data_IF_125163434868
#
_entry.id   IF_125163434868
#
_cell.length_a   1.000
_cell.length_b   1.000
_cell.length_c   1.000
_cell.angle_alpha   90.00
_cell.angle_beta   90.00
_cell.angle_gamma   90.00
#
_symmetry.space_group_name_H-M   'P 1'
#
loop_
_entity.id
_entity.type
_entity.pdbx_description
1 polymer ?
#
# COMPACT_ATOMS: atom_id res chain seq x y z
N UNK A 1 -30.93 0.08 4.96
CA UNK A 1 -29.58 -0.61 5.89
C UNK A 1 -28.90 0.89 6.43
N UNK A 2 -27.86 0.66 7.19
CA UNK A 2 -26.86 2.11 7.73
C UNK A 2 -26.36 2.23 6.41
N UNK A 3 -26.01 3.56 6.60
CA UNK A 3 -24.87 4.25 5.46
C UNK A 3 -24.32 4.71 5.60
N UNK A 4 -22.89 4.14 5.00
CA UNK A 4 -21.26 4.22 5.06
C UNK A 4 -21.41 5.02 4.33
N UNK A 5 -19.87 6.49 4.39
CA UNK A 5 -19.31 7.03 3.94
C UNK A 5 -17.84 6.41 3.87
N UNK A 6 -17.22 6.35 3.12
CA UNK A 6 -15.36 6.23 2.75
C UNK A 6 -15.04 7.18 2.13
N UNK A 7 -14.21 8.02 2.51
CA UNK A 7 -13.74 8.88 2.13
C UNK A 7 -12.11 8.84 1.37
N UNK A 8 -12.17 8.74 0.33
CA UNK A 8 -10.55 8.22 -0.37
C UNK A 8 -11.26 6.91 -1.19
N UNK A 9 -11.30 6.88 -2.63
CA UNK A 9 -11.09 6.31 -3.57
C UNK A 9 -10.07 5.40 -3.94
N UNK A 10 -8.73 5.19 -3.04
CA UNK A 10 -7.74 4.35 -3.37
C UNK A 10 -7.82 2.73 -2.94
N UNK A 11 -6.87 1.93 -2.76
CA UNK A 11 -6.67 0.39 -2.91
C UNK A 11 -7.77 0.06 -1.17
N UNK A 12 -7.15 0.89 -0.33
CA UNK A 12 -7.63 0.33 1.02
C UNK A 12 -9.20 1.33 0.87
N UNK A 13 -9.30 2.54 0.36
CA UNK A 13 -11.02 2.32 0.91
C UNK A 13 -11.86 2.01 -0.31
N UNK A 14 -11.90 1.09 -1.34
CA UNK A 14 -12.20 0.58 -2.17
C UNK A 14 -12.51 -0.74 -1.52
N UNK A 15 -11.55 -1.12 -0.99
CA UNK A 15 -11.57 -2.79 -0.48
C UNK A 15 -12.44 -2.82 0.92
N UNK A 16 -12.00 -1.82 1.83
CA UNK A 16 -13.02 -1.25 3.02
C UNK A 16 -14.45 -1.18 2.71
N UNK A 17 -14.63 -0.09 1.03
CA UNK A 17 -15.61 -0.13 0.87
C UNK A 17 -16.80 -1.96 0.75
N UNK A 18 -16.15 -2.58 -0.12
CA UNK A 18 -16.45 -4.09 -0.48
C UNK A 18 -17.06 -4.65 1.06
N UNK A 19 -15.63 -4.40 1.98
CA UNK A 19 -16.24 -5.19 3.07
C UNK A 19 -17.02 -4.82 3.87
N UNK A 20 -17.28 -3.28 3.87
CA UNK A 20 -18.91 -2.61 4.94
C UNK A 20 -19.61 -3.11 4.27
N UNK A 21 -19.61 -2.62 3.13
CA UNK A 21 -21.27 -3.79 1.94
C UNK A 21 -21.52 -4.86 2.52
N UNK A 22 -20.42 -6.21 2.60
CA UNK A 22 -20.60 -7.62 2.72
C UNK A 22 -20.96 -7.53 4.52
N UNK A 23 -21.01 -6.44 5.15
CA UNK A 23 -21.28 -6.43 6.35
C UNK A 23 -22.57 -6.29 6.83
N UNK A 24 -23.56 -5.43 5.72
CA UNK A 24 -24.48 -5.26 5.44
C UNK A 24 -25.13 -3.76 5.65
N UNK A 25 -24.25 -2.71 5.30
CA UNK A 25 -24.17 -1.15 4.79
C UNK A 25 -24.41 -0.96 3.58
N UNK A 26 -25.22 0.35 3.03
CA UNK A 26 -25.57 0.62 2.24
C UNK A 26 -23.94 1.84 2.27
N UNK A 27 -23.21 1.63 0.96
CA UNK A 27 -21.79 2.25 1.17
C UNK A 27 -21.71 3.32 0.14
N UNK A 28 -21.07 4.66 0.22
CA UNK A 28 -20.52 5.74 -1.23
C UNK A 28 -19.36 5.50 -0.64
N UNK A 29 -18.40 5.19 -1.65
CA UNK A 29 -16.86 5.92 -2.01
C UNK A 29 -17.47 7.46 -2.53
N UNK A 30 -16.57 8.54 -1.66
CA UNK A 30 -16.31 9.76 -1.94
C UNK A 30 -14.78 9.69 -2.52
N UNK A 31 -14.35 10.23 -3.93
CA UNK A 31 -13.19 10.69 -3.87
C UNK A 31 -13.37 11.82 -5.14
N UNK A 32 -11.88 12.67 -4.40
CA UNK A 32 -11.72 14.17 -5.18
C UNK A 32 -11.36 13.95 -6.32
N UNK A 33 -11.00 12.95 -6.92
CA UNK A 33 -10.40 12.58 -8.37
C UNK A 33 -10.90 11.51 -9.03
N UNK A 34 -9.99 11.14 -9.96
CA UNK A 34 -10.73 9.59 -10.57
C UNK A 34 -10.20 8.81 -9.35
N UNK A 35 -11.28 7.54 -9.12
CA UNK A 35 -10.57 6.12 -8.27
C UNK A 35 -9.33 5.22 -8.60
N UNK A 36 -8.84 5.35 -7.36
CA UNK A 36 -7.47 4.86 -7.62
C UNK A 36 -5.87 5.16 -8.70
N UNK A 37 -6.28 6.52 -8.55
CA UNK A 37 -4.99 7.67 -9.09
C UNK A 37 -3.62 8.14 -8.59
N UNK A 38 -4.08 8.06 -7.23
CA UNK A 38 -2.88 8.66 -5.96
C UNK A 38 -1.88 7.00 -5.84
N UNK A 39 -1.18 7.11 -4.55
CA UNK A 39 -0.47 6.13 -4.16
C UNK A 39 -0.80 4.48 -4.75
N UNK A 40 -1.90 4.03 -4.54
CA UNK A 40 -2.15 3.00 -4.88
C UNK A 40 -1.99 2.68 -6.22
N UNK A 41 -2.11 3.54 -7.67
CA UNK A 41 -1.51 3.28 -8.83
C UNK A 41 -0.13 3.50 -8.59
N UNK A 42 0.94 4.32 -8.27
CA UNK A 42 1.82 4.46 -8.48
C UNK A 42 2.89 3.46 -7.61
N UNK A 43 2.33 2.79 -6.92
CA UNK A 43 3.01 1.70 -6.33
C UNK A 43 3.83 0.56 -7.15
N UNK A 44 4.58 -0.72 -6.50
CA UNK A 44 5.59 -1.26 -7.81
C UNK A 44 4.29 -2.57 -7.80
N UNK A 45 3.89 -2.92 -6.55
CA UNK A 45 2.94 -4.23 -6.62
C UNK A 45 3.42 -5.14 -6.07
N UNK A 46 4.31 -5.07 -5.06
CA UNK A 46 4.87 -6.01 -4.29
C UNK A 46 4.28 -6.83 -3.09
N UNK A 47 3.33 -7.93 -3.07
CA UNK A 47 2.79 -8.19 -2.44
C UNK A 47 4.13 -9.29 -0.92
N UNK A 48 4.78 -7.99 -0.80
CA UNK A 48 5.61 -8.75 0.52
C UNK A 48 6.01 -6.94 1.20
N UNK A 49 5.89 -6.43 2.27
CA UNK A 49 7.08 -6.00 3.22
C UNK A 49 8.61 -6.05 2.36
N UNK A 50 9.13 -5.06 1.93
CA UNK A 50 10.47 -4.95 1.21
C UNK A 50 11.36 -5.15 2.80
N UNK A 51 12.64 -6.40 2.82
CA UNK A 51 12.96 -6.77 3.51
C UNK A 51 12.24 -6.94 5.21
N UNK A 52 11.10 -7.90 4.78
CA UNK A 52 10.53 -8.11 5.81
C UNK A 52 10.54 -8.39 7.42
N UNK A 53 11.79 -8.95 7.80
CA UNK A 53 12.29 -9.08 9.01
C UNK A 53 12.77 -7.39 9.67
N UNK A 54 12.92 -6.62 8.92
CA UNK A 54 13.14 -5.49 9.10
C UNK A 54 11.73 -4.28 9.55
N UNK A 55 10.80 -4.96 9.47
CA UNK A 55 9.41 -4.25 10.04
C UNK A 55 8.79 -4.84 11.04
N UNK A 56 7.82 -4.11 11.99
CA UNK A 56 7.34 -4.49 12.89
C UNK A 56 6.56 -5.62 12.95
N UNK A 57 6.05 -6.58 13.69
CA UNK A 57 5.35 -7.84 13.46
C UNK A 57 4.05 -7.53 12.97
N UNK A 58 3.52 -6.51 14.00
CA UNK A 58 2.04 -5.55 13.59
C UNK A 58 2.02 -5.55 11.90
N UNK A 59 2.89 -5.16 11.00
CA UNK A 59 3.25 -4.95 9.89
C UNK A 59 3.02 -6.48 8.97
N UNK A 60 4.29 -7.13 9.58
CA UNK A 60 4.05 -8.93 9.05
C UNK A 60 3.01 -9.46 9.68
N UNK A 61 2.30 -9.33 10.52
CA UNK A 61 1.22 -10.01 11.04
C UNK A 61 -0.31 -9.33 9.84
N UNK A 62 -0.57 -7.94 9.67
CA UNK A 62 -1.68 -7.71 8.22
C UNK A 62 -1.15 -8.25 6.83
N UNK A 63 0.89 -8.18 6.62
CA UNK A 63 0.68 -8.95 5.72
C UNK A 63 0.45 -10.44 5.18
N UNK A 64 0.80 -11.07 6.58
CA UNK A 64 1.07 -12.54 6.09
C UNK A 64 -0.81 -13.17 6.01
N UNK A 65 -1.44 -12.40 7.09
CA UNK A 65 -3.06 -12.29 6.23
C UNK A 65 -3.48 -12.06 5.23
N UNK A 66 -3.28 -11.15 4.69
CA UNK A 66 -3.20 -10.31 3.06
C UNK A 66 -2.74 -11.73 2.05
N UNK A 67 -1.45 -11.78 2.39
CA UNK A 67 -1.01 -13.03 1.07
C UNK A 67 -1.97 -14.10 0.93
N UNK A 68 -2.56 -14.54 2.34
CA UNK A 68 -3.65 -15.45 2.11
C UNK A 68 -5.03 -15.41 1.35
N UNK A 69 -5.20 -14.12 1.89
CA UNK A 69 -6.79 -13.69 0.85
C UNK A 69 -6.07 -13.15 -0.92
N UNK A 70 -4.73 -12.89 -1.35
CA UNK A 70 -4.49 -12.37 -2.13
C UNK A 70 -4.83 -13.20 -3.40
N UNK A 71 -5.01 -14.45 -3.75
CA UNK A 71 -4.51 -15.47 -4.93
C UNK A 71 -6.34 -15.19 -4.62
N UNK A 72 -7.08 -15.65 -4.33
CA UNK A 72 -8.80 -16.12 -4.09
C UNK A 72 -9.61 -14.38 -4.92
N UNK A 73 -8.75 -13.26 -4.28
CA UNK A 73 -9.10 -12.29 -4.84
C UNK A 73 -8.42 -11.95 -5.95
N UNK A 74 -7.81 -12.01 -6.11
CA UNK A 74 -6.74 -11.82 -7.53
C UNK A 74 -8.15 -12.41 -8.89
N UNK A 75 -8.26 -13.86 -8.46
CA UNK A 75 -9.42 -14.92 -9.48
C UNK A 75 -10.66 -14.61 -9.29
N UNK A 76 -11.39 -14.12 -8.07
CA UNK A 76 -12.39 -13.12 -7.90
C UNK A 76 -12.56 -11.75 -8.99
N UNK A 77 -11.54 -10.79 -8.81
CA UNK A 77 -11.29 -10.19 -9.82
C UNK A 77 -11.45 -10.41 -11.02
N UNK A 78 -10.53 -11.00 -11.72
CA UNK A 78 -10.57 -11.46 -12.98
C UNK A 78 -11.58 -12.54 -13.71
N UNK A 79 -12.37 -13.17 -12.32
CA UNK A 79 -13.82 -13.98 -13.26
C UNK A 79 -15.10 -12.97 -13.43
N UNK A 80 -15.19 -12.23 -11.83
CA UNK A 80 -16.05 -10.91 -12.46
C UNK A 80 -16.53 -9.72 -12.82
N UNK A 81 -14.99 -9.36 -13.31
CA UNK A 81 -14.61 -8.36 -13.74
C UNK A 81 -14.24 -8.12 -15.40
N UNK A 82 -13.81 -9.35 -16.06
CA UNK A 82 -13.32 -9.96 -17.11
C UNK A 82 -11.45 -9.00 -17.36
N UNK A 83 -11.23 -8.46 -16.30
CA UNK A 83 -10.09 -7.47 -15.93
C UNK A 83 -8.89 -9.10 -14.84
N UNK A 84 -7.91 -8.83 -15.95
CA UNK A 84 -7.03 -9.76 -15.21
C UNK A 84 -5.96 -8.77 -14.19
N UNK A 85 -5.88 -8.91 -12.77
CA UNK A 85 -5.12 -7.94 -12.19
C UNK A 85 -3.97 -7.89 -12.12
N UNK A 86 -3.06 -8.99 -13.20
CA UNK A 86 -2.14 -9.44 -13.04
C UNK A 86 -1.27 -10.49 -11.99
N UNK A 87 -1.82 -11.34 -11.11
CA UNK A 87 -1.33 -11.95 -9.87
C UNK A 87 -0.42 -12.69 -10.76
N UNK A 88 0.80 -12.53 -9.89
CA UNK A 88 2.59 -13.61 -10.29
C UNK A 88 2.73 -14.30 -8.88
N UNK A 89 2.50 -15.06 -8.80
CA UNK A 89 4.01 -16.08 -7.74
C UNK A 89 5.19 -16.24 -8.25
N UNK A 90 5.76 -15.08 -8.19
CA UNK A 90 7.11 -15.47 -9.15
C UNK A 90 8.34 -15.44 -8.10
N UNK A 91 7.75 -15.26 -6.69
CA UNK A 91 9.59 -15.26 -5.92
C UNK A 91 9.85 -13.88 -5.76
N UNK A 92 10.76 -13.52 -4.80
CA UNK A 92 11.26 -12.38 -4.39
C UNK A 92 12.96 -12.73 -4.24
N UNK A 93 13.59 -12.49 -5.42
CA UNK A 93 15.28 -12.79 -4.99
C UNK A 93 15.69 -11.28 -4.10
N UNK A 94 16.61 -11.54 -2.84
CA UNK A 94 17.30 -10.41 -1.85
C UNK A 94 18.30 -10.66 -1.93
N UNK A 95 18.88 -8.87 -2.44
CA UNK A 95 21.19 -9.71 -2.98
C UNK A 95 21.07 -8.50 -1.70
N UNK A 96 22.35 -8.86 -0.97
CA UNK A 96 23.42 -8.31 -0.44
C UNK A 96 22.74 -7.64 0.70
N UNK A 97 22.23 -8.71 1.60
CA UNK A 97 21.71 -8.96 2.92
C UNK A 97 22.99 -9.25 3.43
N UNK A 98 23.41 -8.13 4.85
CA UNK A 98 24.31 -8.16 5.63
C UNK A 98 24.15 -9.21 6.45
N UNK A 99 22.59 -9.02 6.90
CA UNK A 99 22.37 -9.61 8.40
C UNK A 99 21.50 -11.37 7.75
N UNK A 100 22.42 -12.08 8.07
CA UNK A 100 21.57 -13.54 7.55
C UNK A 100 20.89 -14.06 8.59
N UNK A 101 21.37 -13.78 9.91
CA UNK A 101 20.81 -14.44 10.79
C UNK A 101 19.69 -13.72 11.24
N UNK A 102 19.20 -12.64 11.33
CA UNK A 102 17.90 -11.77 11.07
C UNK A 102 16.86 -12.48 9.69
N UNK A 103 17.41 -12.88 9.12
CA UNK A 103 16.16 -13.43 7.96
C UNK A 103 15.93 -14.70 8.38
N UNK A 104 16.53 -15.41 8.94
CA UNK A 104 16.28 -16.90 9.66
C UNK A 104 15.36 -16.60 10.49
N UNK A 105 16.45 -15.95 11.07
CA UNK A 105 14.97 -16.00 12.86
C UNK A 105 14.07 -15.19 12.75
N UNK A 106 13.88 -14.41 11.28
CA UNK A 106 12.29 -13.99 10.85
C UNK A 106 11.29 -14.96 10.20
N UNK A 107 12.12 -15.54 9.14
CA UNK A 107 11.88 -16.81 8.60
C UNK A 107 10.92 -17.92 9.33
N UNK A 108 11.73 -18.63 10.48
CA UNK A 108 11.24 -18.64 11.60
C UNK A 108 10.08 -18.83 12.22
N UNK A 109 9.93 -17.35 12.98
CA UNK A 109 8.82 -16.83 13.65
C UNK A 109 7.68 -16.74 12.58
N UNK A 110 7.62 -16.54 11.26
CA UNK A 110 7.06 -16.33 10.66
C UNK A 110 6.34 -17.40 10.15
N UNK A 111 6.96 -18.84 10.19
CA UNK A 111 7.30 -20.10 9.33
C UNK A 111 6.59 -19.74 7.87
N UNK A 112 7.66 -19.05 7.32
CA UNK A 112 7.76 -18.69 5.59
C UNK A 112 8.97 -19.44 5.36
N UNK A 113 9.08 -19.55 3.71
CA UNK A 113 10.27 -19.67 3.29
C UNK A 113 11.29 -18.95 3.04
N UNK A 114 12.55 -18.80 3.31
CA UNK A 114 13.48 -17.96 2.95
C UNK A 114 14.74 -18.38 2.86
N UNK A 115 15.48 -19.17 1.55
CA UNK A 115 15.86 -19.99 1.33
C UNK A 115 17.25 -19.64 0.97
N UNK A 116 18.11 -19.83 1.46
CA UNK A 116 19.51 -18.60 1.04
C UNK A 116 20.08 -19.67 -0.30
N UNK A 117 20.94 -18.50 -0.95
CA UNK A 117 21.23 -18.67 -2.64
C UNK A 117 22.21 -18.41 -2.55
N UNK A 118 23.13 -19.71 -3.51
CA UNK A 118 24.46 -20.25 -3.84
C UNK A 118 25.10 -18.50 -4.92
N UNK A 119 25.71 -18.10 -5.28
CA UNK A 119 26.26 -17.27 -6.39
C UNK A 119 25.67 -18.09 -7.93
N UNK A 120 26.03 -19.07 -7.81
CA UNK A 120 25.56 -20.27 -9.04
C UNK A 120 24.19 -20.21 -9.30
N UNK A 121 23.13 -20.47 -7.89
CA UNK A 121 22.10 -21.05 -8.25
C UNK A 121 21.70 -19.08 -8.71
N UNK A 122 21.94 -18.14 -8.46
CA UNK A 122 21.40 -16.92 -8.27
C UNK A 122 21.57 -16.81 -10.24
N UNK A 123 22.74 -16.88 -10.54
CA UNK A 123 23.09 -16.35 -11.99
C UNK A 123 22.09 -17.36 -12.84
N UNK A 124 22.08 -18.85 -12.20
CA UNK A 124 20.83 -19.28 -12.97
C UNK A 124 19.48 -18.74 -13.36
N UNK A 125 18.84 -19.12 -11.83
CA UNK A 125 18.15 -17.88 -12.00
C UNK A 125 17.63 -16.68 -12.45
N UNK A 126 18.60 -15.21 -12.51
CA UNK A 126 18.59 -14.11 -12.82
C UNK A 126 20.13 -14.24 -13.80
N UNK A 127 20.17 -14.35 -15.55
CA UNK A 127 21.14 -14.18 -16.03
C UNK A 127 21.31 -12.28 -16.54
N UNK A 128 23.02 -12.31 -16.34
CA UNK A 128 23.43 -11.24 -16.49
C UNK A 128 23.16 -10.07 -14.98
N UNK A 129 22.58 -10.41 -13.97
CA UNK A 129 22.57 -10.04 -12.68
C UNK A 129 23.80 -9.73 -12.18
N UNK A 130 24.00 -8.11 -11.71
CA UNK A 130 25.23 -7.84 -11.19
C UNK A 130 25.69 -8.86 -10.07
N UNK A 131 26.78 -9.55 -9.93
CA UNK A 131 27.31 -10.46 -8.75
C UNK A 131 26.96 -9.81 -7.77
N UNK A 132 26.68 -10.46 -6.25
CA UNK A 132 25.91 -9.88 -5.18
C UNK A 132 27.55 -9.77 -4.72
N UNK A 133 27.77 -8.76 -3.51
CA UNK A 133 28.71 -8.47 -2.67
C UNK A 133 28.25 -9.50 -1.19
N UNK A 134 26.91 -9.28 -0.68
CA UNK A 134 26.34 -9.67 0.66
C UNK A 134 25.85 -11.35 0.25
N UNK A 135 24.76 -11.59 1.39
CA UNK A 135 23.99 -12.48 1.36
C UNK A 135 23.22 -12.45 -0.02
N UNK A 136 22.34 -13.89 -0.35
CA UNK A 136 21.59 -13.64 -1.44
C UNK A 136 20.44 -14.98 -0.87
N UNK A 137 18.64 -14.60 -1.02
CA UNK A 137 17.99 -15.04 -0.40
C UNK A 137 16.62 -15.46 -1.75
N UNK A 138 16.15 -16.35 -1.56
CA UNK A 138 14.78 -16.77 -1.87
C UNK A 138 13.52 -16.61 -1.19
N UNK A 139 12.65 -15.44 -1.44
CA UNK A 139 11.30 -15.78 -0.95
C UNK A 139 10.69 -16.49 -1.99
N UNK A 140 10.42 -17.26 -1.88
CA UNK A 140 9.47 -18.20 -3.27
C UNK A 140 7.95 -18.33 -3.34
N UNK A 141 7.44 -17.54 -2.20
CA UNK A 141 6.00 -17.29 -1.83
C UNK A 141 5.56 -15.84 -2.30
N UNK A 142 6.42 -14.90 -2.42
CA UNK A 142 6.15 -13.47 -2.78
C UNK A 142 5.47 -13.35 -4.05
N UNK A 143 4.57 -12.55 -4.20
CA UNK A 143 3.81 -12.67 -5.78
C UNK A 143 4.10 -11.24 -5.92
N UNK A 144 4.05 -10.80 -7.02
CA UNK A 144 3.37 -9.26 -7.35
C UNK A 144 2.01 -8.99 -8.13
N UNK A 145 1.73 -7.90 -7.95
CA UNK A 145 0.03 -7.34 -8.78
C UNK A 145 0.69 -6.52 -9.89
N UNK A 146 -0.31 -6.06 -10.84
CA UNK A 146 -0.06 -4.84 -11.48
C UNK A 146 -1.50 -3.79 -11.12
N UNK A 147 -0.64 -2.96 -10.38
CA UNK A 147 -2.02 -1.97 -9.58
C UNK A 147 -2.41 -1.17 -10.52
N UNK A 148 -2.57 -0.59 -11.59
CA UNK A 148 -3.31 -0.34 -12.45
C UNK A 148 -4.55 -1.27 -13.03
N UNK A 149 -4.21 -2.20 -12.86
CA UNK A 149 -5.52 -3.47 -13.83
C UNK A 149 -6.07 -4.13 -12.36
N UNK A 150 -5.38 -4.17 -11.08
CA UNK A 150 -6.09 -4.27 -9.68
C UNK A 150 -6.99 -3.22 -9.52
N UNK A 151 -6.38 -1.96 -9.77
CA UNK A 151 -7.51 -1.05 -9.53
C UNK A 151 -8.87 -0.66 -10.86
N UNK A 152 -8.41 -0.93 -11.02
CA UNK A 152 -9.41 -1.30 -12.85
C UNK A 152 -10.99 -2.28 -12.46
N UNK A 153 -10.37 -3.28 -12.29
CA UNK A 153 -10.80 -4.38 -11.76
C UNK A 153 -11.64 -4.22 -10.22
N UNK A 154 -11.26 -4.03 -9.15
CA UNK A 154 -11.26 -3.61 -7.60
C UNK A 154 -12.89 -2.58 -8.16
N UNK A 155 -12.50 -1.33 -8.54
CA UNK A 155 -13.62 -0.56 -8.77
C UNK A 155 -15.04 -1.27 -10.03
N UNK A 156 -14.78 -1.72 -10.73
CA UNK A 156 -15.29 -2.64 -11.19
C UNK A 156 -16.34 -3.27 -10.67
N UNK A 157 -15.48 -4.17 -9.73
CA UNK A 157 -15.99 -5.73 -8.46
C UNK A 157 -16.79 -4.64 -7.43
N UNK A 158 -16.51 -3.35 -7.05
CA UNK A 158 -16.71 -2.74 -6.01
C UNK A 158 -18.50 -2.29 -6.54
N UNK A 159 -18.61 -1.71 -7.79
CA UNK A 159 -19.81 -1.21 -8.18
C UNK A 159 -20.61 -2.34 -8.90
N UNK A 160 -20.06 -3.35 -9.07
CA UNK A 160 -20.82 -4.46 -9.52
C UNK A 160 -21.32 -5.12 -8.40
N UNK A 161 -20.85 -5.09 -7.07
CA UNK A 161 -21.39 -5.40 -5.53
C UNK A 161 -22.40 -4.57 -4.46
N UNK A 162 -22.71 -3.01 -5.47
CA UNK A 162 -23.05 -2.10 -5.24
C UNK A 162 -22.98 -0.92 -4.47
N UNK A 163 -21.71 -1.29 -4.43
CA UNK A 163 -20.86 0.15 -3.87
C UNK A 163 -21.19 1.64 -4.85
N UNK A 164 -22.07 2.85 -4.11
CA UNK A 164 -21.68 3.89 -5.08
C UNK A 164 -20.51 4.87 -5.06
N UNK A 165 -20.15 5.02 -6.21
CA UNK A 165 -19.15 5.77 -6.30
C UNK A 165 -19.06 7.16 -6.73
N UNK A 166 -19.01 7.88 -6.10
CA UNK A 166 -18.61 9.85 -6.22
C UNK A 166 -17.40 9.70 -6.65
N UNK A 167 -16.81 9.97 -7.71
CA UNK A 167 -15.70 10.91 -8.12
C UNK A 167 -15.91 12.59 -8.39
N UNK A 168 -14.73 12.51 -8.28
CA UNK A 168 -14.75 14.79 -8.84
C UNK A 168 -15.19 15.08 -7.34
N UNK A 169 -15.65 14.70 -6.19
CA UNK A 169 -16.00 15.06 -5.34
C UNK A 169 -15.22 15.39 -4.06
N UNK A 170 -14.42 16.28 -3.90
CA UNK A 170 -13.61 16.25 -2.72
C UNK A 170 -14.39 16.77 -1.19
N UNK A 171 -14.14 15.86 -0.16
CA UNK A 171 -14.26 16.25 1.02
C UNK A 171 -13.35 16.97 1.92
N UNK A 172 -13.68 18.16 2.34
CA UNK A 172 -13.63 19.11 3.08
C UNK A 172 -13.80 19.27 4.39
N UNK A 173 -14.11 18.05 4.86
CA UNK A 173 -14.38 17.99 6.86
C UNK A 173 -15.26 16.64 6.85
N UNK A 174 -15.17 16.70 8.21
CA UNK A 174 -16.12 15.75 8.51
C UNK A 174 -17.39 16.19 9.20
N UNK A 175 -18.54 15.82 8.97
CA UNK A 175 -19.52 16.97 9.44
C UNK A 175 -19.84 15.73 10.63
N UNK A 176 -20.33 16.73 12.02
CA UNK A 176 -20.58 16.13 13.58
C UNK A 176 -21.29 16.87 14.28
N UNK A 177 -22.26 16.06 14.88
CA UNK A 177 -23.03 16.74 16.27
C UNK A 177 -22.76 15.62 17.23
N UNK A 178 -23.31 16.98 18.19
CA UNK A 178 -23.25 16.00 19.76
C UNK A 178 -22.42 14.59 19.79
N UNK A 179 -21.03 14.79 19.14
CA UNK A 179 -20.07 13.88 20.13
C UNK A 179 -20.22 12.64 18.68
N UNK A 180 -20.65 12.81 17.75
CA UNK A 180 -20.69 11.91 16.59
C UNK A 180 -20.61 12.56 15.11
N UNK A 181 -19.87 11.53 14.25
CA UNK A 181 -19.77 11.71 12.91
C UNK A 181 -21.04 11.53 12.44
N UNK A 182 -21.59 12.71 11.59
CA UNK A 182 -23.13 12.95 10.89
C UNK A 182 -23.06 12.40 9.08
N UNK A 183 -21.86 12.72 8.73
CA UNK A 183 -21.30 12.56 7.04
C UNK A 183 -20.04 13.59 7.09
N UNK A 184 -19.90 13.57 5.87
CA UNK A 184 -19.42 13.85 4.99
C UNK A 184 -19.24 15.80 4.58
N UNK A 185 -18.60 16.70 4.88
CA UNK A 185 -18.85 17.52 4.05
C UNK A 185 -17.92 17.95 2.50
N UNK A 186 -18.76 18.86 1.40
CA UNK A 186 -18.31 18.34 0.72
C UNK A 186 -18.41 20.17 0.11
N UNK A 187 -17.96 20.59 -1.44
CA UNK A 187 -18.28 22.00 -1.64
C UNK A 187 -19.65 21.88 -2.53
N UNK A 188 -19.95 20.17 -2.97
CA UNK A 188 -21.53 20.33 -3.47
C UNK A 188 -22.19 20.48 -2.08
N UNK A 189 -21.63 20.40 -0.75
CA UNK A 189 -22.65 19.99 0.37
C UNK A 189 -22.51 19.44 0.96
N UNK A 190 -23.20 18.88 2.29
CA UNK A 190 -23.12 17.71 3.40
C UNK A 190 -23.69 16.19 2.40
N UNK A 191 -22.53 15.32 3.01
CA UNK A 191 -23.61 13.78 2.45
C UNK A 191 -23.82 13.06 3.79
N UNK A 192 -25.19 13.07 4.09
CA UNK A 192 -25.32 12.61 5.65
C UNK A 192 -25.02 10.74 5.40
N UNK A 193 -24.52 10.12 6.48
CA UNK A 193 -24.49 9.03 7.37
C UNK A 193 -24.11 8.41 8.64
N UNK A 194 -24.21 7.17 8.51
CA UNK A 194 -24.46 6.39 9.82
C UNK A 194 -23.05 5.72 10.51
N UNK A 195 -22.18 5.66 9.78
CA UNK A 195 -20.49 5.38 9.60
C UNK A 195 -19.52 6.62 8.52
N UNK A 196 -18.70 7.06 9.01
CA UNK A 196 -17.59 7.69 7.79
C UNK A 196 -16.13 6.85 8.41
N UNK A 197 -15.29 6.67 7.23
CA UNK A 197 -14.16 5.85 7.59
C UNK A 197 -13.35 6.62 6.64
N UNK A 198 -12.36 7.22 6.73
CA UNK A 198 -11.21 7.71 6.57
C UNK A 198 -10.21 7.16 5.76
N UNK A 199 -10.11 6.84 4.50
CA UNK A 199 -9.27 6.32 3.39
C UNK A 199 -8.28 7.20 2.68
N UNK A 200 -8.19 8.51 2.97
CA UNK A 200 -7.79 9.51 2.49
C UNK A 200 -6.07 9.51 2.00
N UNK A 201 -5.31 8.30 2.74
CA UNK A 201 -4.37 8.07 2.59
C UNK A 201 -3.21 9.27 2.76
N UNK A 202 -2.45 9.70 2.48
CA UNK A 202 -1.43 11.12 2.62
C UNK A 202 -2.08 12.42 3.18
N UNK A 203 -3.30 12.47 2.62
CA UNK A 203 -4.39 13.70 3.37
C UNK A 203 -5.22 13.46 4.68
N UNK A 204 -5.14 11.96 5.02
CA UNK A 204 -5.89 11.71 6.11
C UNK A 204 -5.46 12.78 7.42
N UNK A 205 -4.47 12.40 8.06
CA UNK A 205 -4.06 14.25 8.84
C UNK A 205 -4.65 15.18 8.65
N UNK A 206 -5.10 16.13 7.52
CA UNK A 206 -5.77 17.30 7.54
C UNK A 206 -7.20 17.29 7.86
N UNK A 207 -7.74 15.86 7.43
CA UNK A 207 -9.16 15.71 7.38
C UNK A 207 -9.70 15.31 8.70
N UNK A 208 -8.47 14.93 9.52
CA UNK A 208 -8.66 14.46 11.00
C UNK A 208 -8.22 15.48 11.81
N UNK A 209 -7.55 16.76 11.83
CA UNK A 209 -7.62 18.06 12.18
C UNK A 209 -8.62 18.34 12.93
N UNK A 210 -8.41 19.18 13.67
CA UNK A 210 -9.56 19.83 14.70
C UNK A 210 -10.95 19.51 15.11
N UNK A 211 -10.88 17.74 15.48
CA UNK A 211 -11.80 16.77 15.74
C UNK A 211 -11.81 16.64 16.82
N UNK A 212 -11.51 16.91 17.96
CA UNK A 212 -11.27 16.75 19.34
C UNK A 212 -10.16 15.56 19.72
N UNK A 213 -9.29 15.25 18.42
CA UNK A 213 -8.10 14.43 19.18
C UNK A 213 -7.43 14.74 17.98
N UNK A 214 -5.95 14.38 18.97
CA UNK A 214 -4.52 14.63 17.91
C UNK A 214 -4.58 13.77 16.65
N UNK A 215 -4.62 14.05 14.99
CA UNK A 215 -4.67 13.06 14.47
C UNK A 215 -3.72 12.24 14.57
N UNK A 216 -3.48 10.97 13.81
CA UNK A 216 -1.90 10.16 13.60
C UNK A 216 -0.98 11.06 13.27
N UNK A 217 -0.15 10.71 13.30
CA UNK A 217 1.55 11.33 12.26
C UNK A 217 1.60 10.56 11.05
N UNK A 218 0.15 11.29 10.13
CA UNK A 218 0.17 10.61 8.50
C UNK A 218 1.03 11.70 7.64
N UNK A 219 1.92 11.27 7.05
CA UNK A 219 2.37 12.65 6.02
C UNK A 219 2.64 12.02 4.69
N UNK A 220 2.54 12.72 3.56
CA UNK A 220 3.16 12.81 2.49
C UNK A 220 4.80 11.85 2.47
N UNK A 221 4.95 10.95 1.79
CA UNK A 221 6.38 10.40 1.21
C UNK A 221 6.09 10.52 0.06
N UNK A 222 7.20 11.38 -0.92
CA UNK A 222 7.13 11.14 -2.92
C UNK A 222 8.14 9.84 -2.58
N UNK A 223 7.62 8.54 -3.74
CA UNK A 223 8.20 7.89 -4.30
C UNK A 223 8.50 7.38 -5.27
N UNK A 224 8.99 7.75 -6.32
CA UNK A 224 9.37 7.61 -8.07
C UNK A 224 9.75 6.43 -8.40
N UNK A 225 9.03 5.68 -9.43
CA UNK A 225 9.55 5.03 -9.83
C UNK A 225 9.49 4.97 -11.91
N UNK A 226 10.34 4.19 -12.16
CA UNK A 226 10.92 3.81 -13.74
C UNK A 226 10.19 2.32 -14.49
N UNK A 227 9.70 2.88 -15.53
CA UNK A 227 9.33 1.59 -16.45
C UNK A 227 10.47 1.21 -17.76
N UNK A 228 11.41 -0.13 -17.68
CA UNK A 228 12.01 -0.02 -18.92
C UNK A 228 10.95 -1.30 -19.46
N UNK A 229 11.31 -1.27 -20.66
CA UNK A 229 10.27 -1.94 -21.84
C UNK A 229 11.51 -3.15 -22.65
N UNK A 230 11.89 -4.35 -21.94
CA UNK A 230 12.82 -4.86 -22.69
C UNK A 230 12.42 -5.66 -23.72
N UNK A 231 12.97 -6.67 -24.41
CA UNK A 231 12.11 -8.07 -24.84
C UNK A 231 12.15 -8.78 -23.57
N UNK A 232 10.93 -9.40 -23.93
CA UNK A 232 10.20 -10.73 -22.97
C UNK A 232 11.44 -11.64 -22.64
N UNK A 233 11.06 -11.76 -21.06
CA UNK A 233 11.92 -13.19 -20.44
C UNK A 233 13.43 -12.22 -20.04
N UNK A 234 13.85 -11.25 -19.68
CA UNK A 234 14.78 -10.26 -19.37
C UNK A 234 14.88 -10.62 -17.76
N UNK A 235 13.61 -10.68 -17.49
CA UNK A 235 13.64 -10.86 -15.92
C UNK A 235 11.87 -11.43 -15.56
N UNK A 236 12.29 -12.69 -14.92
CA UNK A 236 11.15 -13.41 -14.38
C UNK A 236 10.42 -13.52 -13.20
N UNK A 237 11.50 -12.71 -11.93
CA UNK A 237 11.51 -12.49 -10.71
C UNK A 237 11.81 -11.25 -10.15
N UNK A 238 11.03 -10.71 -8.96
CA UNK A 238 11.51 -9.75 -8.07
C UNK A 238 12.79 -10.11 -7.74
N UNK A 239 13.45 -8.66 -8.04
CA UNK A 239 15.14 -8.59 -7.35
C UNK A 239 14.48 -7.55 -6.35
N UNK A 240 15.57 -7.48 -5.47
CA UNK A 240 15.06 -6.27 -3.99
C UNK A 240 16.77 -6.18 -3.84
N UNK A 241 17.21 -5.28 -3.41
CA UNK A 241 18.30 -4.57 -2.91
C UNK A 241 18.47 -3.89 -1.53
N UNK A 242 19.14 -3.03 -1.14
CA UNK A 242 18.96 -2.02 0.12
C UNK A 242 18.08 -1.10 -0.30
N UNK A 243 17.96 -0.63 -1.28
CA UNK A 243 17.09 0.25 -1.41
C UNK A 243 16.43 0.45 -2.74
N UNK A 244 16.86 -0.31 -3.82
CA UNK A 244 16.09 -0.58 -4.71
C UNK A 244 15.61 -1.90 -4.92
N UNK A 245 14.73 -2.21 -6.34
CA UNK A 245 14.19 -2.96 -6.68
C UNK A 245 13.87 -3.18 -8.18
N UNK A 246 13.89 -4.59 -8.69
CA UNK A 246 13.37 -4.70 -10.19
C UNK A 246 12.02 -5.56 -9.87
N UNK A 247 11.11 -5.27 -11.05
CA UNK A 247 9.66 -6.28 -11.22
C UNK A 247 9.66 -6.28 -12.29
N UNK A 248 9.42 -7.15 -12.60
CA UNK A 248 8.61 -7.83 -14.01
C UNK A 248 7.07 -7.94 -14.22
N UNK A 249 7.08 -7.67 -15.37
CA UNK A 249 5.45 -8.08 -15.67
C UNK A 249 5.15 -9.08 -16.95
N UNK A 250 4.05 -9.31 -16.62
CA UNK A 250 3.56 -10.49 -17.90
C UNK A 250 4.07 -9.90 -19.51
N UNK A 251 4.22 -8.77 -19.74
CA UNK A 251 3.98 -7.93 -20.74
C UNK A 251 5.63 -8.06 -21.19
N UNK A 252 6.48 -8.16 -20.62
CA UNK A 252 7.92 -7.92 -20.18
C UNK A 252 8.63 -6.49 -19.82
N UNK A 253 7.61 -5.75 -19.55
CA UNK A 253 7.75 -4.57 -18.96
C UNK A 253 8.87 -4.82 -17.74
N UNK A 254 10.13 -4.47 -17.07
CA UNK A 254 10.57 -4.06 -15.83
C UNK A 254 10.32 -2.50 -15.30
N UNK A 255 9.75 -3.06 -13.69
CA UNK A 255 9.99 -1.93 -13.30
C UNK A 255 10.90 -1.84 -12.44
N UNK A 256 11.35 0.09 -12.28
CA UNK A 256 12.88 -0.11 -11.25
C UNK A 256 11.86 1.12 -10.05
N UNK A 257 12.55 0.68 -8.68
CA UNK A 257 11.48 1.50 -8.11
C UNK A 257 12.88 1.40 -6.75
N UNK A 258 12.50 2.15 -5.59
CA UNK A 258 12.59 3.44 -5.75
C UNK A 258 12.92 4.74 -4.82
N UNK A 259 12.22 6.05 -5.31
CA UNK A 259 13.44 6.89 -3.91
C UNK A 259 12.28 6.76 -2.68
N UNK A 260 12.23 7.57 -2.04
CA UNK A 260 12.19 8.22 -0.49
C UNK A 260 12.57 9.05 0.00
N UNK A 261 11.43 10.19 -0.30
CA UNK A 261 11.88 11.59 -0.10
C UNK A 261 10.47 12.61 0.49
N UNK A 262 11.01 13.10 1.27
CA UNK A 262 10.23 14.24 2.03
C UNK A 262 9.94 15.85 1.27
N UNK A 263 9.18 15.22 0.23
CA UNK A 263 8.91 16.79 -0.55
C UNK A 263 7.20 17.35 -0.27
N UNK A 264 6.58 16.77 1.05
CA UNK A 264 5.34 17.22 0.99
C UNK A 264 4.12 16.75 0.22
N UNK A 265 3.49 17.50 -0.09
CA UNK A 265 2.29 17.08 -1.30
C UNK A 265 3.06 16.91 -2.55
N UNK A 266 4.15 17.54 -3.09
CA UNK A 266 4.37 17.65 -4.26
C UNK A 266 4.94 16.18 -5.01
N UNK A 267 3.97 15.65 -5.79
CA UNK A 267 4.34 14.65 -6.77
C UNK A 267 4.90 14.54 -8.01
N UNK A 268 5.82 15.71 -8.64
CA UNK A 268 6.33 16.36 -9.43
C UNK A 268 7.29 14.84 -9.99
N UNK A 269 7.47 14.23 -10.32
CA UNK A 269 8.82 13.45 -10.94
C UNK A 269 9.96 14.51 -11.44
N UNK A 270 11.47 14.10 -11.23
CA UNK A 270 12.41 15.16 -10.92
C UNK A 270 13.59 14.51 -12.16
N UNK A 271 14.33 15.36 -12.35
CA UNK A 271 15.34 14.05 -13.54
C UNK A 271 16.50 13.97 -12.50
N UNK A 272 17.00 14.27 -11.20
CA UNK A 272 17.47 13.85 -10.16
C UNK A 272 17.12 11.94 -10.22
N UNK A 273 16.14 11.99 -9.67
CA UNK A 273 15.39 10.72 -9.22
C UNK A 273 15.71 9.85 -10.07
N UNK A 274 15.12 10.28 -11.80
CA UNK A 274 15.03 9.45 -12.84
C UNK A 274 16.52 8.80 -13.10
N UNK A 275 17.83 9.53 -12.86
CA UNK A 275 19.53 9.28 -13.18
C UNK A 275 19.33 8.50 -12.21
N UNK A 276 19.12 8.74 -11.05
CA UNK A 276 19.53 7.71 -9.39
C UNK A 276 18.81 6.42 -9.85
N UNK A 277 17.60 6.05 -10.15
CA UNK A 277 16.82 5.03 -10.23
C UNK A 277 17.07 4.31 -11.47
N UNK A 278 17.57 5.24 -12.82
CA UNK A 278 18.47 4.26 -14.33
C UNK A 278 19.62 3.48 -14.13
N UNK A 279 20.48 4.23 -13.07
CA UNK A 279 21.44 4.07 -12.77
C UNK A 279 21.70 2.63 -11.67
N UNK A 280 20.95 2.86 -10.75
CA UNK A 280 20.81 1.66 -9.75
C UNK A 280 20.15 0.51 -10.50
N UNK A 281 19.55 0.89 -11.51
CA UNK A 281 18.84 0.03 -12.50
C UNK A 281 19.58 -0.90 -13.23
N UNK A 282 20.39 -0.30 -14.07
CA UNK A 282 21.66 -0.57 -15.07
C UNK A 282 22.96 -0.90 -14.55
N UNK A 283 22.83 -0.68 -12.86
CA UNK A 283 23.94 -1.21 -12.38
C UNK A 283 23.34 -2.82 -11.64
N UNK A 284 22.34 -2.72 -11.10
CA UNK A 284 21.67 -3.79 -10.95
C UNK A 284 21.28 -4.76 -11.77
N UNK A 285 21.23 -4.66 -13.37
CA UNK A 285 20.96 -5.81 -14.22
C UNK A 285 21.49 -4.96 -15.58
N UNK A 286 22.88 -4.63 -15.52
CA UNK A 286 23.18 -4.17 -17.01
C UNK A 286 22.26 -4.06 -18.43
N UNK A 287 21.61 -5.06 -18.85
CA UNK A 287 20.95 -5.20 -19.88
C UNK A 287 20.15 -4.47 -19.83
N UNK A 288 19.60 -3.58 -19.28
CA UNK A 288 18.42 -2.47 -19.16
C UNK A 288 19.20 -1.34 -19.73
N UNK A 289 20.74 -1.00 -19.61
CA UNK A 289 21.52 -0.10 -20.15
C UNK A 289 21.41 0.60 -21.63
N UNK A 290 20.98 -0.22 -22.38
CA UNK A 290 20.29 -0.22 -23.84
C UNK A 290 18.55 -0.20 -23.91
N UNK A 291 18.19 -0.53 -23.01
CA UNK A 291 16.54 -0.45 -23.26
C UNK A 291 16.25 0.91 -22.75
N UNK A 292 15.44 1.13 -23.73
CA UNK A 292 14.78 2.55 -23.45
C UNK A 292 13.34 2.91 -21.71
N UNK A 293 13.87 3.65 -21.40
CA UNK A 293 12.63 4.46 -20.23
C UNK A 293 11.14 4.59 -20.83
N UNK A 294 10.62 3.99 -20.52
CA UNK A 294 9.28 4.03 -21.27
C UNK A 294 7.99 4.90 -20.61
N UNK A 295 8.29 5.21 -18.97
CA UNK A 295 7.68 6.03 -18.14
C UNK A 295 8.77 6.19 -17.23
N UNK A 296 8.10 7.58 -16.85
CA UNK A 296 8.46 7.78 -15.31
C UNK A 296 7.29 8.92 -14.25
N UNK A 297 7.10 7.97 -13.28
CA UNK A 297 6.13 8.80 -12.06
C UNK A 297 6.67 8.66 -10.89
N UNK A 298 5.85 10.03 -10.08
CA UNK A 298 5.43 9.33 -8.56
C UNK A 298 4.35 9.19 -8.43
N UNK A 299 3.99 9.13 -6.74
CA UNK A 299 3.40 9.21 -5.74
C UNK A 299 3.38 9.50 -4.55
N UNK A 300 2.19 9.94 -4.04
CA UNK A 300 2.58 9.93 -2.22
C UNK A 300 2.05 8.99 -1.80
N UNK A 301 3.23 8.14 -0.55
CA UNK A 301 2.98 7.35 -0.03
C UNK A 301 2.32 7.88 1.36
N UNK A 302 1.57 7.52 2.32
CA UNK A 302 0.83 7.69 3.54
C UNK A 302 1.97 7.12 4.59
N UNK A 303 2.95 8.14 4.65
CA UNK A 303 3.79 7.11 5.83
C UNK A 303 3.26 8.11 7.08
N UNK A 304 3.85 6.58 8.07
CA UNK A 304 2.96 6.49 9.63
C UNK A 304 4.35 6.83 9.98
N UNK A 305 4.57 7.40 11.71
CA UNK A 305 6.31 7.84 12.18
C UNK A 305 6.68 6.38 12.22
N UNK A 306 5.91 5.24 12.97
CA UNK A 306 6.66 4.09 13.23
C UNK A 306 5.92 2.77 12.28
N UNK A 307 5.46 3.01 10.78
CA UNK A 307 5.16 2.43 9.59
C UNK A 307 3.89 1.44 9.87
N UNK A 308 3.73 1.85 11.55
CA UNK A 308 2.40 0.77 11.42
C UNK A 308 0.69 1.68 11.08
N UNK A 309 0.18 0.68 10.09
CA UNK A 309 -1.25 1.64 9.81
C UNK A 309 -1.78 2.08 11.16
N UNK A 310 -2.92 3.25 10.89
CA UNK A 310 -3.72 3.54 12.28
C UNK A 310 -4.89 2.76 11.54
N UNK A 311 -5.47 1.83 12.04
CA UNK A 311 -7.35 1.00 11.94
C UNK A 311 -7.77 0.99 13.16
N UNK A 312 -8.53 2.18 13.32
CA UNK A 312 -9.09 2.44 14.72
C UNK A 312 -10.33 3.54 14.39
N UNK A 313 -11.27 3.01 15.55
CA UNK A 313 -12.05 4.49 15.85
C UNK A 313 -11.51 5.48 16.58
N UNK A 314 -12.56 6.56 16.18
CA UNK A 314 -11.62 8.01 16.24
C UNK A 314 -12.29 8.31 17.84
N UNK A 315 -10.80 8.93 18.60
CA UNK A 315 -11.33 8.36 20.15
C UNK A 315 -12.15 9.53 20.81
N UNK A 316 -12.54 11.02 19.80
CA UNK A 316 -13.44 11.50 20.31
C UNK A 316 -14.94 11.89 19.92
N UNK A 317 -14.76 11.09 18.96
CA UNK A 317 -16.07 11.10 17.53
C UNK A 317 -16.42 9.55 17.50
N UNK A 318 -17.81 9.16 18.14
CA UNK A 318 -18.32 8.00 17.81
C UNK A 318 -18.74 7.93 15.99
N UNK A 319 -19.08 6.53 15.40
CA UNK A 319 -19.62 6.93 13.74
C UNK A 319 -18.45 7.15 12.97
N UNK A 320 -16.88 7.48 13.96
CA UNK A 320 -16.07 8.01 12.68
C UNK A 320 -15.02 6.92 13.27
N UNK A 321 -14.02 6.49 11.66
CA UNK A 321 -13.13 5.36 11.92
C UNK A 321 -12.18 6.06 11.14
N UNK A 322 -10.36 5.36 11.06
CA UNK A 322 -9.81 6.09 10.13
C UNK A 322 -8.70 4.54 9.41
N UNK A 323 -8.88 4.39 8.56
CA UNK A 323 -7.81 3.09 8.13
C UNK A 323 -6.45 3.92 7.01
N UNK A 324 -5.61 4.48 7.17
CA UNK A 324 -4.69 5.51 6.73
C UNK A 324 -3.31 4.99 7.33
N UNK A 325 -1.91 5.34 6.67
CA UNK A 325 -0.74 5.19 7.61
C UNK A 325 -0.17 4.13 6.86
N UNK A 326 -0.09 3.51 6.07
CA UNK A 326 0.12 1.80 5.29
C UNK A 326 1.46 2.16 4.51
N UNK A 327 2.13 3.25 4.64
CA UNK A 327 3.51 3.68 4.02
C UNK A 327 3.81 2.90 2.57
N UNK A 328 4.94 1.86 2.90
CA UNK A 328 5.51 1.41 1.73
C UNK A 328 4.13 0.02 1.61
N UNK A 329 3.57 -0.46 2.41
CA UNK A 329 3.17 -1.80 2.72
C UNK A 329 1.58 -1.89 2.39
N UNK A 330 1.08 -0.95 1.66
CA UNK A 330 -0.26 -0.53 1.25
C UNK A 330 -1.26 -1.56 0.60
N UNK A 331 -0.15 -2.13 -0.60
CA UNK A 331 -0.85 -2.53 -1.52
C UNK A 331 -1.08 -4.61 -0.59
N UNK A 332 0.01 -4.69 0.01
CA UNK A 332 0.43 -6.01 0.85
C UNK A 332 -0.59 -5.84 1.40
N UNK A 333 -1.06 -5.03 2.52
CA UNK A 333 -1.51 -5.35 3.91
C UNK A 333 -3.04 -4.66 3.66
N UNK A 334 -3.61 -4.58 2.51
CA UNK A 334 -4.60 -3.46 1.49
C UNK A 334 -6.14 -5.01 2.42
N UNK A 335 -5.98 -5.90 1.95
CA UNK A 335 -7.40 -7.01 2.29
C UNK A 335 -7.74 -7.28 4.03
N UNK A 336 -6.10 -7.39 4.57
CA UNK A 336 -6.73 -7.65 5.78
C UNK A 336 -6.77 -6.67 6.86
N UNK A 337 -6.81 -5.23 6.19
CA UNK A 337 -6.69 -4.24 7.32
C UNK A 337 -8.32 -3.36 6.53
N UNK A 338 -8.68 -3.87 5.11
CA UNK A 338 -9.93 -3.35 4.95
C UNK A 338 -11.40 -4.43 5.77
N UNK A 339 -10.42 -5.77 5.73
CA UNK A 339 -11.19 -6.66 6.90
C UNK A 339 -11.63 -6.15 8.09
N UNK A 340 -10.47 -6.05 8.54
CA UNK A 340 -9.98 -5.37 10.59
C UNK A 340 -10.88 -3.94 10.56
N UNK A 341 -10.94 -2.80 9.24
CA UNK A 341 -11.64 -1.71 9.42
C UNK A 341 -12.95 -1.71 8.92
N UNK A 342 -13.33 -3.17 8.52
CA UNK A 342 -15.25 -3.47 8.38
C UNK A 342 -16.07 -3.96 9.59
N UNK A 343 -15.05 -5.34 10.15
CA UNK A 343 -15.33 -5.82 11.35
C UNK A 343 -15.64 -4.54 12.66
N UNK A 344 -15.03 -3.10 12.57
CA UNK A 344 -14.82 -2.59 13.77
C UNK A 344 -16.25 -1.50 12.98
N UNK A 345 -16.35 -0.99 11.94
CA UNK A 345 -17.21 -0.59 11.55
C UNK A 345 -18.53 -1.03 12.04
N UNK A 346 -18.82 -2.35 11.84
CA UNK A 346 -19.93 -3.36 12.01
C UNK A 346 -20.17 -3.88 13.48
N UNK A 347 -19.42 -3.13 14.12
CA UNK A 347 -19.24 -3.67 15.37
C UNK A 347 -18.86 -5.24 15.81
N UNK A 348 -18.48 -5.71 15.25
CA UNK A 348 -18.06 -7.76 15.20
C UNK A 348 -16.54 -7.50 15.69
N UNK A 349 -16.65 -9.27 16.31
CA UNK A 349 -15.39 -9.09 16.70
C UNK A 349 -14.01 -9.53 15.80
N UNK A 350 -12.97 -8.58 14.78
CA UNK A 350 -12.15 -8.84 13.93
C UNK A 350 -11.14 -10.26 14.19
N UNK A 351 -11.28 -10.51 12.98
CA UNK A 351 -10.00 -11.61 13.03
C UNK A 351 -8.51 -11.34 13.66
N UNK A 352 -8.47 -10.44 13.14
CA UNK A 352 -6.97 -9.75 13.72
C UNK A 352 -7.08 -8.80 15.12
N UNK A 353 -6.51 -8.89 15.96
CA UNK A 353 -6.26 -8.03 17.00
C UNK A 353 -6.01 -6.68 16.50
N UNK A 354 -6.93 -6.04 16.81
CA UNK A 354 -6.77 -4.62 16.66
C UNK A 354 -5.98 -3.44 17.45
N UNK A 355 -5.36 -4.17 18.85
CA UNK A 355 -4.76 -3.09 19.29
C UNK A 355 -3.57 -2.66 18.88
N UNK A 356 -2.75 -3.47 17.51
CA UNK A 356 -1.40 -2.86 17.31
C UNK A 356 -1.74 -1.74 16.67
N UNK A 357 -3.01 -1.62 16.45
CA UNK A 357 -3.31 -0.71 14.84
C UNK A 357 -4.31 0.44 15.42
N UNK A 358 -4.48 1.12 16.67
CA UNK A 358 -5.32 1.82 17.84
C UNK A 358 -4.49 3.00 17.18
N UNK A 359 -5.85 3.79 17.39
CA UNK A 359 -5.34 5.16 17.18
C UNK A 359 -3.99 5.41 18.07
N UNK A 360 -3.06 6.30 18.02
CA UNK A 360 -1.85 6.53 18.64
C UNK A 360 -2.11 7.24 19.78
N UNK A 361 -1.35 7.32 20.81
CA UNK A 361 -1.42 8.37 22.00
C UNK A 361 -1.32 9.59 21.55
N UNK A 362 -1.61 10.76 21.85
CA UNK A 362 -1.19 12.46 21.85
C UNK A 362 0.40 11.92 21.82
N UNK A 363 1.16 12.48 20.86
CA UNK A 363 2.68 12.85 21.36
C UNK A 363 2.75 13.36 22.14
N UNK A 364 3.19 13.02 23.15
CA UNK A 364 4.00 13.69 24.31
C UNK A 364 4.89 14.95 23.88
N UNK A 365 4.43 16.26 24.30
CA UNK A 365 5.20 17.18 23.84
C UNK A 365 6.47 17.82 23.76
N UNK A 366 7.28 17.39 22.33
CA UNK A 366 8.59 17.63 22.02
C UNK A 366 9.18 18.75 22.64
N UNK A 367 9.83 18.71 23.68
CA UNK A 367 10.11 19.87 24.41
C UNK A 367 10.78 20.78 23.43
N UNK A 368 10.27 21.58 23.17
CA UNK A 368 11.03 22.73 22.40
C UNK A 368 12.82 22.65 22.46
N UNK A 369 13.63 22.72 21.02
CA UNK A 369 15.00 22.64 21.35
C UNK A 369 14.93 24.31 22.01
N UNK A 370 16.04 24.50 23.17
CA UNK A 370 16.59 26.10 23.84
C UNK A 370 17.03 26.39 22.68
N UNK A 371 16.23 27.50 22.09
CA UNK A 371 17.25 28.27 21.38
C UNK A 371 18.85 28.53 21.36
N UNK A 372 20.00 28.27 20.90
CA UNK A 372 21.22 29.46 21.43
C UNK A 372 21.39 29.69 20.48
#
# INVERSE_FOLDING_TARGET
MPHALIAGGGLIGLLTAREVRARGFDVTVVERGACGREASWAGGGILSPLHPWRFPDAVNTLAAHSQAIWPGLAETLRERTGVDPEYRPGGMIVIDEDDPDEVRAWAERQRVAATPLARGQLTAMVAGLRPPAGHCWLLPDIASIRNPRLLRALIALAVGEGVSVLEQTAVTGVAHANGRAIGLDTAGGRIDADAVVICTGAWSAGLLGGLGAEPPGIRPVRGQMLAFAPPPGLLERIVLTEGHYLIPRADGTVLAGSTVEEAGFDATPTTSARAELFDAATCLLPALSEVPVRAHWAGLRPGSDDGIPTIAPHPALAGLWVSAGHFRNGIVTAPASAGLAADLVAGRKPALDPAPYRWPPAAAARPTPAGD
#
